data_IF_229333481799
#
_entry.id   IF_229333481799
#
_cell.length_a   1.000
_cell.length_b   1.000
_cell.length_c   1.000
_cell.angle_alpha   90.00
_cell.angle_beta   90.00
_cell.angle_gamma   90.00
#
_symmetry.space_group_name_H-M   'P 1'
#
loop_
_entity.id
_entity.type
_entity.pdbx_description
1 polymer ?
#
# COMPACT_ATOMS: atom_id res chain seq x y z
N UNK A 1 -10.97 8.59 -10.39
CA UNK A 1 -10.46 8.85 -8.73
C UNK A 1 -10.50 10.81 -8.72
N UNK A 2 -11.22 10.66 -7.88
CA UNK A 2 -11.65 12.39 -7.80
C UNK A 2 -10.39 13.14 -6.68
N UNK A 3 -9.75 13.77 -7.09
CA UNK A 3 -8.83 14.71 -6.33
C UNK A 3 -8.88 15.24 -4.92
N UNK A 4 -10.59 15.44 -4.33
CA UNK A 4 -10.83 15.76 -2.86
C UNK A 4 -10.94 14.01 -2.29
N UNK A 5 -11.31 13.47 -2.83
CA UNK A 5 -11.23 12.16 -2.27
C UNK A 5 -10.33 11.52 -2.03
N UNK A 6 -8.56 11.79 -2.79
CA UNK A 6 -7.60 11.56 -2.54
C UNK A 6 -6.91 12.27 -1.48
N UNK A 7 -7.40 13.70 -0.90
CA UNK A 7 -6.68 14.20 -0.02
C UNK A 7 -7.14 13.95 1.16
N UNK A 8 -8.68 13.73 1.27
CA UNK A 8 -9.46 12.63 2.81
C UNK A 8 -8.55 11.66 2.54
N UNK A 9 -8.38 11.18 2.01
CA UNK A 9 -7.73 9.12 2.03
C UNK A 9 -6.43 9.80 2.76
N UNK A 10 -5.82 10.98 2.75
CA UNK A 10 -4.60 10.90 3.25
C UNK A 10 -4.47 11.52 4.88
N UNK A 11 -5.20 12.73 5.05
CA UNK A 11 -5.33 13.29 5.72
C UNK A 11 -6.25 12.12 7.09
N UNK A 12 -7.04 11.24 7.01
CA UNK A 12 -7.09 10.37 7.24
C UNK A 12 -6.52 8.73 7.75
N UNK A 13 -5.20 8.78 7.30
CA UNK A 13 -4.43 8.05 7.26
C UNK A 13 -3.33 8.81 8.39
N UNK A 14 -2.88 9.77 8.03
CA UNK A 14 -2.12 10.36 9.24
C UNK A 14 -2.98 10.38 10.52
N UNK A 15 -4.38 10.45 10.56
CA UNK A 15 -5.05 10.30 12.10
C UNK A 15 -5.11 9.05 12.20
N UNK A 16 -5.22 8.12 11.88
CA UNK A 16 -5.34 6.47 12.09
C UNK A 16 -3.71 6.41 12.47
N UNK A 17 -2.71 7.08 11.89
CA UNK A 17 -1.32 6.80 12.35
C UNK A 17 -1.09 7.16 14.26
N UNK A 18 -1.81 8.54 14.19
CA UNK A 18 -1.27 9.68 14.76
C UNK A 18 -1.77 8.85 16.39
N UNK A 19 -3.03 8.10 16.11
CA UNK A 19 -4.06 7.31 16.76
C UNK A 19 -2.79 6.18 17.98
N UNK A 20 -1.67 5.65 17.24
CA UNK A 20 -0.65 4.89 17.65
C UNK A 20 0.47 5.90 17.98
N UNK A 21 0.67 6.84 17.32
CA UNK A 21 1.91 7.53 17.50
C UNK A 21 1.79 8.14 18.86
N UNK A 22 0.55 8.63 19.36
CA UNK A 22 0.40 9.62 20.65
C UNK A 22 -0.91 9.19 20.74
N UNK A 23 -1.31 8.34 21.36
CA UNK A 23 -2.40 7.70 22.09
C UNK A 23 -3.00 8.61 23.05
N UNK A 24 -2.75 9.31 23.62
CA UNK A 24 -2.56 10.35 24.84
C UNK A 24 -3.56 11.48 24.14
N UNK A 25 -3.35 11.85 22.83
CA UNK A 25 -3.97 12.86 21.94
C UNK A 25 -4.86 13.16 21.27
N UNK A 26 -6.05 11.35 21.86
CA UNK A 26 -7.15 11.36 21.77
C UNK A 26 -7.94 10.95 23.10
N UNK A 27 -9.17 10.63 23.03
CA UNK A 27 -9.70 10.33 23.77
C UNK A 27 -9.93 9.24 23.41
N UNK A 28 -11.02 7.87 24.67
CA UNK A 28 -10.78 6.42 24.70
C UNK A 28 -12.12 6.40 22.93
N UNK A 29 -12.47 7.23 23.14
CA UNK A 29 -13.84 7.14 22.35
C UNK A 29 -13.61 7.38 20.86
N UNK A 30 -12.43 8.68 20.35
CA UNK A 30 -11.87 8.80 19.07
C UNK A 30 -11.25 7.66 18.78
N UNK A 31 -10.57 7.24 19.44
CA UNK A 31 -8.77 5.98 19.23
C UNK A 31 -10.36 4.83 19.05
N UNK A 32 -11.10 4.58 19.63
CA UNK A 32 -12.54 3.03 19.11
C UNK A 32 -12.79 4.03 17.52
N UNK A 33 -13.25 5.01 17.26
CA UNK A 33 -14.58 4.99 16.13
C UNK A 33 -12.56 5.83 15.23
N UNK A 34 -11.87 6.05 15.33
CA UNK A 34 -10.80 5.88 13.68
C UNK A 34 -10.89 4.50 13.63
N UNK A 35 -10.00 3.52 14.45
CA UNK A 35 -9.35 2.41 14.15
C UNK A 35 -10.76 1.63 13.73
N UNK A 36 -11.75 1.91 13.94
CA UNK A 36 -13.00 0.78 13.63
C UNK A 36 -13.52 1.12 12.47
N UNK A 37 -13.45 2.29 11.94
CA UNK A 37 -13.38 3.26 10.37
C UNK A 37 -12.17 2.58 9.72
N UNK A 38 -11.18 2.22 10.14
CA UNK A 38 -10.36 1.84 9.19
C UNK A 38 -10.10 0.41 9.41
N UNK A 39 -11.13 -0.66 10.41
CA UNK A 39 -11.89 -1.90 9.87
C UNK A 39 -12.62 -2.61 9.20
N UNK A 40 -13.93 -1.52 9.43
CA UNK A 40 -14.99 -1.86 8.26
C UNK A 40 -14.42 -1.19 7.28
N UNK A 41 -13.62 -0.28 6.53
CA UNK A 41 -13.44 0.00 5.60
C UNK A 41 -12.96 -1.06 4.25
N UNK A 42 -13.71 -1.50 3.50
CA UNK A 42 -13.53 -2.41 2.77
C UNK A 42 -12.56 -1.84 1.81
N UNK A 43 -12.44 -0.25 1.27
CA UNK A 43 -11.69 0.13 0.25
C UNK A 43 -9.85 -0.02 1.18
N UNK A 44 -9.72 -0.39 2.40
CA UNK A 44 -8.35 -0.08 3.42
C UNK A 44 -7.86 -1.63 3.43
N UNK A 45 -6.78 -1.90 3.13
CA UNK A 45 -5.84 -2.80 3.24
C UNK A 45 -5.64 -3.42 4.80
N UNK A 46 -5.17 -4.65 5.13
CA UNK A 46 -4.28 -4.85 6.33
C UNK A 46 -3.14 -4.04 6.67
N UNK A 47 -2.46 -3.66 5.50
CA UNK A 47 -1.44 -3.33 5.43
C UNK A 47 -1.07 -2.07 6.54
N UNK A 48 -2.03 -1.04 6.75
CA UNK A 48 -2.13 -0.05 7.68
C UNK A 48 -1.89 -0.43 8.94
N UNK A 49 -2.45 -1.67 9.61
CA UNK A 49 -2.36 -2.23 10.77
C UNK A 49 -1.46 -3.06 10.97
N UNK A 50 -0.43 -3.84 10.14
CA UNK A 50 0.72 -4.36 10.02
C UNK A 50 2.07 -3.28 10.40
N UNK A 51 1.48 -2.16 9.61
CA UNK A 51 2.86 -0.46 10.06
C UNK A 51 2.67 -0.65 10.94
N UNK A 52 1.20 -0.01 11.52
CA UNK A 52 1.51 0.25 12.96
C UNK A 52 2.21 -0.40 13.95
N UNK A 53 1.84 -1.76 13.98
CA UNK A 53 2.18 -2.85 14.99
C UNK A 53 4.13 -3.22 14.55
N UNK A 54 4.39 -2.48 13.67
CA UNK A 54 5.67 -2.15 13.31
C UNK A 54 6.24 -1.65 13.75
N UNK A 55 5.55 -0.07 13.65
CA UNK A 55 6.56 0.88 14.29
C UNK A 55 6.29 1.55 15.64
N UNK A 56 5.25 1.00 15.84
CA UNK A 56 4.62 1.24 17.24
C UNK A 56 4.10 0.21 18.28
N UNK A 57 4.73 -1.10 18.38
CA UNK A 57 4.31 -2.29 18.76
C UNK A 57 3.36 -1.64 20.70
N UNK A 58 4.85 -1.41 21.18
CA UNK A 58 3.71 -1.06 22.65
C UNK A 58 2.19 -0.75 22.65
N UNK A 59 2.58 0.88 21.69
CA UNK A 59 0.96 1.82 21.35
C UNK A 59 -0.03 0.70 20.87
N UNK A 60 0.77 -0.22 20.22
CA UNK A 60 -0.31 -0.49 18.89
C UNK A 60 -1.27 -1.93 20.36
N UNK A 61 -0.18 -2.23 20.96
CA UNK A 61 -0.72 -3.46 21.99
C UNK A 61 -1.77 -2.43 23.35
N UNK A 62 -1.58 -1.49 23.53
CA UNK A 62 -2.35 -1.18 24.95
C UNK A 62 -3.31 -0.25 23.73
N UNK A 63 -3.66 0.19 22.27
CA UNK A 63 -4.70 0.91 22.06
C UNK A 63 -5.66 0.01 21.65
N UNK A 64 -4.96 -1.85 21.00
CA UNK A 64 -5.81 -2.61 20.35
C UNK A 64 -6.42 -3.25 21.38
N UNK A 65 -5.57 -3.29 22.92
CA UNK A 65 -5.94 -4.03 24.51
C UNK A 65 -7.48 -3.35 24.45
N UNK A 66 -7.18 -2.05 24.77
CA UNK A 66 -8.24 -0.84 25.43
C UNK A 66 -9.23 -1.36 24.42
N UNK A 67 -9.52 -1.28 23.24
CA UNK A 67 -10.45 -0.94 22.16
C UNK A 67 -11.55 -2.21 21.98
N UNK A 68 -10.67 -3.73 22.39
CA UNK A 68 -11.24 -4.98 22.16
C UNK A 68 -11.21 -5.39 23.70
N UNK A 69 -10.91 -4.69 24.87
CA UNK A 69 -11.23 -4.71 26.27
C UNK A 69 -10.33 -6.40 26.49
N UNK A 70 -9.20 -6.38 26.04
CA UNK A 70 -8.52 -7.61 25.70
C UNK A 70 -7.04 -7.14 26.21
N UNK A 71 -6.94 -7.30 27.85
CA UNK A 71 -5.50 -6.85 28.10
C UNK A 71 -4.48 -7.87 27.93
N UNK A 72 -4.61 -8.88 27.76
CA UNK A 72 -3.45 -9.79 27.46
C UNK A 72 -3.27 -9.72 25.43
N UNK A 73 -4.00 -8.37 24.84
CA UNK A 73 -3.37 -8.47 23.49
C UNK A 73 -2.60 -8.77 22.93
N UNK A 74 -2.16 -9.86 21.95
CA UNK A 74 -0.73 -9.87 21.24
C UNK A 74 -0.80 -9.42 19.78
N UNK A 75 0.23 -8.26 19.51
CA UNK A 75 -0.13 -7.89 18.54
C UNK A 75 0.21 -8.92 17.04
N UNK A 76 1.06 -9.89 17.04
CA UNK A 76 1.12 -11.20 16.47
C UNK A 76 -0.48 -11.69 15.91
N UNK A 77 -0.71 -12.54 17.04
CA UNK A 77 -2.07 -13.47 17.65
C UNK A 77 -3.11 -12.73 17.03
N UNK A 78 -3.26 -11.52 17.83
CA UNK A 78 -5.07 -10.91 17.74
C UNK A 78 -4.93 -9.89 16.60
N UNK A 79 -3.95 -9.24 15.89
CA UNK A 79 -4.22 -8.64 15.04
C UNK A 79 -4.07 -10.11 13.65
N UNK A 80 -3.72 -10.86 13.69
CA UNK A 80 -4.17 -11.70 12.91
C UNK A 80 -5.07 -12.29 12.59
N UNK A 81 -5.75 -12.50 13.85
CA UNK A 81 -7.56 -13.36 13.94
C UNK A 81 -8.40 -12.01 13.59
N UNK A 82 -7.84 -10.52 13.96
CA UNK A 82 -8.64 -9.52 13.59
C UNK A 82 -8.87 -9.13 11.99
N UNK A 83 -7.38 -9.47 11.37
CA UNK A 83 -7.40 -9.30 9.80
C UNK A 83 -8.32 -10.16 9.28
N UNK A 84 -7.94 -11.57 9.72
CA UNK A 84 -8.91 -12.55 9.53
C UNK A 84 -10.39 -12.51 9.62
N UNK A 85 -10.95 -11.44 10.35
CA UNK A 85 -12.28 -11.35 10.53
C UNK A 85 -12.69 -10.09 10.11
N UNK A 86 -11.99 -9.63 9.74
CA UNK A 86 -12.47 -7.92 9.09
C UNK A 86 -11.99 -7.66 7.96
N UNK A 87 -10.81 -8.27 7.25
CA UNK A 87 -9.91 -7.96 6.07
C UNK A 87 -10.28 -9.69 5.61
N UNK A 88 -10.56 -10.33 5.55
CA UNK A 88 -10.81 -11.88 4.91
C UNK A 88 -10.99 -12.05 3.82
N UNK A 89 -11.65 -10.93 2.87
CA UNK A 89 -11.47 -10.07 1.32
C UNK A 89 -10.11 -10.39 0.66
N UNK A 90 -9.11 -9.20 1.01
CA UNK A 90 -7.81 -8.88 0.76
C UNK A 90 -6.72 -10.12 1.53
N UNK A 91 -6.90 -11.24 2.26
CA UNK A 91 -6.49 -12.20 2.51
C UNK A 91 -6.61 -13.23 1.26
N UNK A 92 -8.22 -13.80 1.25
CA UNK A 92 -8.40 -14.30 0.17
C UNK A 92 -7.94 -14.20 -1.26
N UNK A 93 -8.05 -12.86 -1.75
CA UNK A 93 -6.92 -12.61 -2.83
C UNK A 93 -5.74 -12.75 -2.82
N UNK A 94 -5.26 -13.84 -3.60
CA UNK A 94 -3.58 -13.85 -3.88
C UNK A 94 -2.89 -12.24 -4.48
N UNK A 95 -2.02 -11.84 -3.00
CA UNK A 95 -1.46 -10.53 -3.98
C UNK A 95 -1.40 -10.39 -5.54
N UNK A 96 -2.05 -9.80 -6.13
CA UNK A 96 -1.86 -9.31 -7.47
C UNK A 96 -0.77 -8.39 -7.79
N UNK A 97 0.50 -9.10 -8.37
CA UNK A 97 1.54 -7.66 -8.15
C UNK A 97 0.82 -6.80 -9.09
N UNK A 98 0.80 -5.76 -8.20
CA UNK A 98 0.77 -4.35 -9.16
C UNK A 98 1.83 -3.82 -9.72
N UNK A 99 2.05 -4.64 -11.48
CA UNK A 99 3.04 -4.19 -12.00
C UNK A 99 2.90 -2.95 -12.67
N UNK A 100 3.31 -2.08 -12.01
CA UNK A 100 3.35 -0.50 -12.71
C UNK A 100 4.56 -0.88 -13.61
N UNK A 101 3.52 -0.43 -14.90
CA UNK A 101 4.12 -0.39 -16.27
C UNK A 101 4.83 1.01 -15.86
N UNK A 102 6.73 0.46 -15.79
CA UNK A 102 7.26 1.83 -15.75
C UNK A 102 7.18 1.81 -17.72
N UNK A 103 6.20 2.65 -18.50
CA UNK A 103 6.45 3.76 -19.73
C UNK A 103 6.74 4.61 -19.00
N UNK A 104 8.19 5.17 -19.42
CA UNK A 104 9.14 6.02 -19.52
C UNK A 104 10.00 5.46 -20.53
N UNK A 105 9.81 6.45 -21.37
CA UNK A 105 11.05 6.16 -23.01
C UNK A 105 11.86 7.13 -22.17
N UNK A 106 13.36 6.78 -22.63
CA UNK A 106 14.18 7.58 -22.76
C UNK A 106 14.66 7.15 -24.02
N UNK A 107 14.18 8.56 -24.65
CA UNK A 107 15.14 8.70 -25.96
C UNK A 107 15.59 9.70 -26.02
N UNK A 108 16.94 9.69 -25.58
CA UNK A 108 18.00 11.02 -26.51
C UNK A 108 19.36 10.63 -25.78
N UNK A 109 20.48 10.14 -26.88
CA UNK A 109 21.64 10.58 -26.72
C UNK A 109 22.52 9.57 -26.54
N UNK A 110 23.29 9.75 -28.20
CA UNK A 110 24.18 8.67 -28.09
C UNK A 110 24.93 8.18 -29.42
N UNK A 111 25.57 8.73 -29.93
CA UNK A 111 26.01 9.08 -31.64
C UNK A 111 26.75 7.60 -32.05
N UNK A 112 26.64 7.16 -33.29
CA UNK A 112 27.43 6.10 -33.65
C UNK A 112 26.68 5.77 -34.53
N UNK A 113 27.21 6.98 -35.98
CA UNK A 113 27.10 6.46 -37.12
C UNK A 113 28.38 5.97 -37.49
N UNK A 114 28.93 4.61 -38.71
CA UNK A 114 28.05 4.45 -39.84
C UNK A 114 27.79 3.16 -39.98
N UNK A 115 27.35 2.69 -40.56
CA UNK A 115 27.36 1.30 -42.13
C UNK A 115 26.04 1.70 -42.90
N UNK A 116 25.79 1.70 -44.08
CA UNK A 116 24.66 2.36 -44.66
C UNK A 116 24.16 0.68 -45.34
N UNK A 117 22.95 0.57 -45.90
CA UNK A 117 22.46 -0.58 -45.75
C UNK A 117 22.22 -0.98 -46.90
N UNK A 118 22.26 -1.95 -47.60
CA UNK A 118 22.98 -3.01 -48.85
C UNK A 118 22.07 -2.17 -50.16
N UNK A 119 22.36 -3.29 -51.60
CA UNK A 119 21.90 -2.86 -52.28
C UNK A 119 22.36 -4.76 -53.54
N UNK A 120 21.07 -5.13 -53.35
CA UNK A 120 20.83 -5.80 -54.65
C UNK A 120 19.71 -5.53 -55.25
N UNK A 121 19.29 -6.03 -56.63
CA UNK A 121 19.95 -6.85 -57.68
C UNK A 121 19.85 -6.20 -59.29
N UNK A 122 20.79 -6.53 -60.05
CA UNK A 122 20.78 -5.91 -60.97
C UNK A 122 21.59 -6.92 -62.21
N UNK A 123 20.82 -7.25 -63.46
CA UNK A 123 21.34 -8.13 -64.31
C UNK A 123 22.61 -7.73 -65.55
N UNK A 124 23.12 -8.45 -66.14
CA UNK A 124 23.14 -8.43 -67.63
C UNK A 124 24.64 -8.79 -67.63
N UNK A 125 24.51 -10.11 -68.68
CA UNK A 125 25.45 -10.23 -69.36
C UNK A 125 25.02 -10.28 -70.53
N UNK A 126 26.53 -9.92 -72.14
CA UNK A 126 27.00 -10.74 -72.26
C UNK A 126 28.33 -10.22 -72.91
N UNK A 127 29.65 -10.91 -73.27
CA UNK A 127 30.77 -10.71 -74.23
C UNK A 127 31.40 -11.82 -74.18
#
# INVERSE_FOLDING_TARGET
MDPEEGLNFYAELGRFLEVFARPESFSAGERRDIVMRYLWSDSISPLPFRKVVERYPENARLVFGEIFARASWDNERDLGSLMRKYKARFLKRRPQPWIIPVATQILAGGAGEASRPGAGPGAARPG
#
